data_IF_607555455307
#
_entry.id   IF_607555455307
#
_cell.length_a   1.000
_cell.length_b   1.000
_cell.length_c   1.000
_cell.angle_alpha   90.00
_cell.angle_beta   90.00
_cell.angle_gamma   90.00
#
_symmetry.space_group_name_H-M   'P 1'
#
loop_
_entity.id
_entity.type
_entity.pdbx_description
1 polymer ?
#
# COMPACT_ATOMS: atom_id res chain seq x y z
N UNK A 1 14.25 24.86 6.34
CA UNK A 1 15.11 23.45 5.47
C UNK A 1 14.30 22.57 6.72
N UNK A 2 13.30 22.60 6.78
CA UNK A 2 12.62 21.53 7.98
C UNK A 2 11.63 20.37 7.55
N UNK A 3 11.39 20.87 5.87
CA UNK A 3 10.75 19.67 5.63
C UNK A 3 11.14 18.00 4.96
N UNK A 4 12.25 18.13 4.94
CA UNK A 4 12.97 16.96 4.29
C UNK A 4 12.86 15.87 5.59
N UNK A 5 12.96 16.28 6.51
CA UNK A 5 13.30 15.41 7.28
C UNK A 5 12.66 14.88 8.40
N UNK A 6 11.63 15.34 8.21
CA UNK A 6 10.31 14.64 8.99
C UNK A 6 9.94 12.96 8.13
N UNK A 7 10.14 13.56 6.45
CA UNK A 7 9.48 12.48 5.43
C UNK A 7 10.69 11.53 5.37
N UNK A 8 11.94 11.82 5.98
CA UNK A 8 12.81 10.57 5.97
C UNK A 8 12.78 9.50 7.28
N UNK A 9 12.74 10.19 8.47
CA UNK A 9 11.96 9.45 9.65
C UNK A 9 10.56 8.80 9.69
N UNK A 10 9.67 8.65 8.60
CA UNK A 10 8.91 7.99 8.40
C UNK A 10 9.31 6.86 7.53
N UNK A 11 10.39 6.96 6.55
CA UNK A 11 10.98 5.77 5.92
C UNK A 11 11.78 4.86 6.44
N UNK A 12 12.60 4.90 7.53
CA UNK A 12 13.31 4.25 8.10
C UNK A 12 12.82 3.77 9.06
N UNK A 13 12.33 4.09 9.49
CA UNK A 13 10.98 3.33 10.64
C UNK A 13 10.40 2.43 10.47
N UNK A 14 10.14 2.45 9.13
CA UNK A 14 9.54 1.13 8.58
C UNK A 14 10.61 -0.44 8.33
N UNK A 15 11.89 0.19 7.89
CA UNK A 15 12.94 -1.51 7.46
C UNK A 15 13.57 -1.60 8.61
N UNK A 16 13.44 -1.47 10.14
CA UNK A 16 14.31 -2.00 11.33
C UNK A 16 13.37 -2.58 12.52
N UNK A 17 12.70 -3.62 12.28
CA UNK A 17 12.11 -4.91 12.97
C UNK A 17 12.30 -6.49 12.06
N UNK A 18 13.29 -7.13 11.89
CA UNK A 18 13.50 -8.13 11.97
C UNK A 18 12.99 -9.04 13.04
N UNK A 19 11.87 -9.70 13.70
CA UNK A 19 11.70 -10.20 14.62
C UNK A 19 10.61 -11.27 13.93
N UNK A 20 10.65 -12.58 13.60
CA UNK A 20 10.07 -13.05 12.84
C UNK A 20 9.16 -13.58 13.56
N UNK A 21 7.92 -13.19 13.64
CA UNK A 21 6.50 -13.77 14.09
C UNK A 21 6.25 -14.59 13.03
N UNK A 22 6.29 -15.89 13.01
CA UNK A 22 5.70 -17.34 12.32
C UNK A 22 4.11 -17.25 12.29
N UNK A 23 3.60 -16.18 12.09
CA UNK A 23 1.92 -16.41 11.65
C UNK A 23 2.13 -17.42 10.56
N UNK A 24 1.58 -18.73 11.22
CA UNK A 24 0.64 -19.01 9.92
C UNK A 24 0.03 -18.68 9.02
N UNK A 25 0.03 -17.89 8.09
CA UNK A 25 -0.90 -17.71 7.26
C UNK A 25 -1.29 -18.34 6.32
N UNK A 26 -2.44 -18.50 6.34
CA UNK A 26 -2.97 -19.62 4.91
C UNK A 26 -3.36 -18.73 3.73
N UNK A 27 -2.12 -19.48 2.84
CA UNK A 27 -1.93 -18.54 1.51
C UNK A 27 -2.89 -19.00 0.52
N UNK A 28 -4.52 -19.26 0.48
CA UNK A 28 -4.92 -19.46 -0.34
C UNK A 28 -6.25 -18.29 -0.78
N UNK A 29 -5.57 -16.77 -0.56
CA UNK A 29 -6.34 -15.83 -1.84
C UNK A 29 -6.61 -16.32 -2.88
N UNK A 30 -7.21 -16.61 -3.51
CA UNK A 30 -7.35 -16.84 -5.10
C UNK A 30 -7.57 -15.34 -6.16
N UNK A 31 -6.30 -14.87 -5.95
CA UNK A 31 -6.10 -13.72 -6.85
C UNK A 31 -5.48 -14.52 -8.29
N UNK A 32 -5.60 -14.06 -9.14
CA UNK A 32 -4.79 -15.05 -10.43
C UNK A 32 -3.35 -14.10 -10.27
N UNK A 33 -2.27 -15.06 -10.32
CA UNK A 33 -1.17 -14.66 -10.71
C UNK A 33 -0.86 -13.61 -11.61
N UNK A 34 -0.87 -12.46 -11.72
CA UNK A 34 -0.76 -11.33 -12.52
C UNK A 34 0.81 -10.88 -12.28
N UNK A 35 1.91 -11.32 -12.86
CA UNK A 35 3.12 -11.16 -12.81
C UNK A 35 3.16 -10.34 -13.99
N UNK A 36 3.15 -8.70 -13.92
CA UNK A 36 3.40 -8.39 -15.33
C UNK A 36 4.92 -7.32 -15.29
N UNK A 37 5.68 -8.38 -16.09
CA UNK A 37 7.20 -7.38 -16.42
C UNK A 37 6.56 -6.68 -17.58
N UNK A 38 6.12 -5.05 -17.08
CA UNK A 38 6.04 -4.07 -18.00
C UNK A 38 6.78 -3.71 -19.25
N UNK A 39 6.86 -4.03 -20.45
CA UNK A 39 7.44 -2.95 -21.32
C UNK A 39 6.46 -1.94 -21.34
N UNK A 40 7.01 -1.01 -22.61
CA UNK A 40 5.88 0.09 -22.62
C UNK A 40 5.08 -0.25 -23.65
N UNK A 41 5.16 -1.06 -24.00
CA UNK A 41 3.91 -1.35 -25.88
C UNK A 41 2.59 -1.68 -25.08
N UNK A 42 2.83 -2.49 -24.18
CA UNK A 42 1.69 -3.82 -23.64
C UNK A 42 0.55 -2.43 -23.03
N UNK A 43 0.97 -1.59 -21.95
CA UNK A 43 0.62 -0.63 -21.64
C UNK A 43 -0.58 0.29 -22.20
N UNK A 44 -0.79 0.16 -23.49
CA UNK A 44 -1.66 1.02 -24.18
C UNK A 44 -2.84 0.19 -24.97
N UNK A 45 -2.60 -1.06 -24.71
CA UNK A 45 -3.63 -2.55 -25.68
C UNK A 45 -4.41 -3.33 -24.62
N UNK A 46 -3.53 -3.25 -23.39
CA UNK A 46 -4.90 -3.91 -22.23
C UNK A 46 -5.44 -2.80 -21.07
N UNK A 47 -6.74 -3.27 -21.11
CA UNK A 47 -7.65 -2.71 -20.19
C UNK A 47 -7.62 -3.35 -19.34
N UNK A 48 -6.30 -3.71 -18.24
CA UNK A 48 -6.69 -4.45 -17.06
C UNK A 48 -7.06 -3.38 -15.77
N UNK A 49 -7.58 -2.43 -15.97
CA UNK A 49 -7.62 -1.95 -14.51
C UNK A 49 -8.59 -2.82 -13.70
N UNK A 50 -8.63 -2.97 -12.24
CA UNK A 50 -9.32 -3.77 -11.52
C UNK A 50 -9.97 -2.53 -10.74
N UNK A 51 -11.02 -2.96 -10.21
CA UNK A 51 -11.68 -2.26 -9.31
C UNK A 51 -11.16 -2.21 -7.55
N UNK A 52 -10.77 -1.25 -6.92
CA UNK A 52 -9.68 -1.27 -5.39
C UNK A 52 -11.17 -0.60 -4.99
N UNK A 53 -11.81 -1.23 -4.06
CA UNK A 53 -12.43 -1.02 -2.84
C UNK A 53 -11.72 -0.99 -1.54
N UNK A 54 -11.43 0.43 -0.70
CA UNK A 54 -10.75 0.10 1.05
C UNK A 54 -11.83 -0.38 1.24
N UNK A 55 -11.72 -1.65 2.03
CA UNK A 55 -12.48 -2.16 3.02
C UNK A 55 -12.71 -1.13 4.41
N UNK A 56 -12.11 -0.75 4.71
CA UNK A 56 -12.37 0.62 5.53
C UNK A 56 -13.23 1.85 5.27
N UNK A 57 -12.71 2.76 4.38
CA UNK A 57 -12.99 4.22 4.64
C UNK A 57 -13.57 3.95 3.06
N UNK A 58 -13.79 2.54 2.16
CA UNK A 58 -14.61 2.85 1.48
C UNK A 58 -14.20 4.05 0.17
N UNK A 59 -13.12 4.03 0.19
CA UNK A 59 -12.18 4.80 -1.30
C UNK A 59 -12.21 3.50 -2.35
N UNK A 60 -12.62 4.24 -3.21
CA UNK A 60 -12.76 3.19 -4.86
C UNK A 60 -12.28 4.08 -6.19
N UNK A 61 -11.32 3.14 -6.27
CA UNK A 61 -10.69 3.57 -7.59
C UNK A 61 -10.55 2.49 -9.02
N UNK A 62 -10.08 3.03 -9.63
CA UNK A 62 -9.48 2.10 -10.85
C UNK A 62 -8.16 1.97 -10.64
N UNK A 63 -7.71 0.81 -10.55
CA UNK A 63 -6.12 0.86 -10.70
C UNK A 63 -5.59 -0.61 -11.15
N UNK A 64 -4.31 -0.90 -11.35
CA UNK A 64 -3.67 -2.06 -11.48
C UNK A 64 -3.22 -2.62 -9.90
N UNK A 65 -2.87 -3.79 -10.30
CA UNK A 65 -2.48 -5.08 -9.39
C UNK A 65 -1.61 -5.42 -9.75
N UNK A 66 -0.93 -5.58 -8.67
CA UNK A 66 0.78 -6.67 -8.68
C UNK A 66 1.74 -6.10 -8.26
N UNK A 67 2.81 -6.79 -8.47
CA UNK A 67 4.45 -6.35 -7.62
C UNK A 67 5.00 -5.13 -8.42
N UNK A 68 5.00 -4.11 -7.80
CA UNK A 68 5.23 -2.89 -8.05
C UNK A 68 6.98 -3.14 -7.75
N UNK A 69 7.61 -3.13 -8.80
CA UNK A 69 9.02 -2.76 -8.90
C UNK A 69 9.46 -1.86 -9.45
N UNK A 70 10.46 -0.63 -9.38
CA UNK A 70 11.00 0.52 -10.24
C UNK A 70 13.09 0.11 -9.76
N UNK A 71 13.05 0.85 -10.99
CA UNK A 71 14.80 1.04 -10.79
C UNK A 71 15.37 1.66 -9.35
N UNK A 72 14.78 2.28 -8.35
CA UNK A 72 15.14 2.59 -7.11
C UNK A 72 14.62 2.21 -5.62
N UNK A 73 13.84 1.16 -5.62
CA UNK A 73 12.98 0.28 -4.56
C UNK A 73 11.79 -0.71 -5.25
N UNK A 74 11.31 -1.59 -4.54
CA UNK A 74 10.34 -1.94 -4.68
C UNK A 74 9.74 -2.16 -3.35
N UNK A 75 8.12 -2.59 -3.49
CA UNK A 75 7.31 -2.86 -2.60
C UNK A 75 7.46 -4.73 -2.38
N UNK A 76 7.02 -4.55 -0.89
CA UNK A 76 7.33 -6.37 -0.65
C UNK A 76 6.12 -7.33 -1.00
N UNK A 77 5.00 -6.45 -1.45
CA UNK A 77 3.60 -7.49 -1.51
C UNK A 77 3.53 -6.23 -2.22
N UNK A 78 2.14 -7.25 -3.19
CA UNK A 78 1.39 -7.03 -4.19
C UNK A 78 0.52 -5.69 -4.02
N UNK A 79 0.64 -4.93 -4.72
CA UNK A 79 -0.17 -3.34 -4.17
C UNK A 79 -0.63 -3.06 -5.44
N UNK A 80 -2.00 -2.27 -5.37
CA UNK A 80 -2.59 -1.01 -6.05
C UNK A 80 -2.36 -0.23 -6.44
N UNK A 81 -1.99 -0.23 -7.67
CA UNK A 81 -1.28 1.28 -7.90
C UNK A 81 -1.94 2.07 -9.30
N UNK A 82 -1.49 3.03 -9.79
CA UNK A 82 -1.69 4.05 -11.14
C UNK A 82 -0.30 4.83 -11.60
N UNK A 83 -0.35 5.11 -12.93
CA UNK A 83 0.69 6.20 -12.65
C UNK A 83 -0.03 6.86 -12.57
N UNK A 84 1.23 8.21 -11.48
CA UNK A 84 1.08 9.50 -10.87
C UNK A 84 0.10 9.90 -12.03
N UNK A 85 -1.02 10.65 -12.20
CA UNK A 85 -1.98 11.63 -12.83
C UNK A 85 -1.20 12.90 -12.98
N UNK A 86 -0.78 13.06 -11.85
CA UNK A 86 -0.25 14.54 -11.71
C UNK A 86 1.52 14.61 -11.82
N UNK A 87 2.19 13.78 -11.98
CA UNK A 87 3.24 13.63 -12.33
C UNK A 87 3.38 14.24 -14.05
N UNK A 88 4.25 15.22 -14.29
CA UNK A 88 4.28 15.87 -15.71
C UNK A 88 4.81 14.78 -16.45
N UNK A 89 4.24 14.65 -17.76
CA UNK A 89 4.83 13.84 -18.65
C UNK A 89 6.19 13.86 -19.05
N UNK A 90 6.91 13.12 -18.55
CA UNK A 90 8.72 13.09 -19.03
C UNK A 90 8.63 13.16 -20.28
N UNK A 91 9.43 13.90 -20.42
CA UNK A 91 9.70 14.47 -22.27
C UNK A 91 10.84 13.52 -22.62
N UNK A 92 11.78 13.02 -21.18
CA UNK A 92 12.63 12.45 -21.81
C UNK A 92 12.15 10.61 -21.96
N UNK A 93 12.16 10.09 -22.90
CA UNK A 93 11.71 8.73 -23.01
C UNK A 93 12.07 7.68 -22.61
N UNK A 94 13.72 8.00 -22.31
CA UNK A 94 14.76 7.04 -22.38
C UNK A 94 15.24 7.09 -20.67
N UNK A 95 14.10 7.37 -19.49
CA UNK A 95 14.54 6.80 -17.98
C UNK A 95 13.71 5.86 -18.22
N UNK A 96 14.42 5.11 -17.16
CA UNK A 96 13.51 3.67 -16.33
C UNK A 96 12.35 4.63 -15.35
N UNK A 97 11.75 4.11 -15.02
CA UNK A 97 10.28 4.32 -14.23
C UNK A 97 11.22 4.29 -12.61
N UNK A 98 10.37 5.16 -11.63
CA UNK A 98 10.87 4.92 -10.59
C UNK A 98 9.60 4.94 -9.71
N UNK A 99 9.50 4.73 -8.46
CA UNK A 99 8.77 4.46 -7.48
C UNK A 99 7.67 5.59 -7.28
N UNK A 100 8.09 6.87 -7.21
CA UNK A 100 7.44 8.20 -7.22
C UNK A 100 6.99 8.32 -8.77
N UNK A 101 6.91 7.70 -9.85
CA UNK A 101 6.09 7.53 -10.94
C UNK A 101 5.00 6.78 -10.55
N UNK A 102 5.01 6.50 -9.72
CA UNK A 102 3.18 5.39 -9.54
C UNK A 102 2.75 6.32 -8.40
N UNK A 103 1.30 6.64 -8.36
CA UNK A 103 0.41 6.74 -6.85
C UNK A 103 0.18 5.25 -6.60
N UNK A 104 0.15 5.11 -5.30
CA UNK A 104 0.02 3.63 -4.29
C UNK A 104 -1.14 3.98 -3.87
N UNK A 105 -2.50 3.29 -3.84
CA UNK A 105 -3.48 3.18 -3.46
C UNK A 105 -4.09 2.36 -2.21
N UNK A 106 -2.94 1.50 -1.99
CA UNK A 106 -3.13 0.42 -1.33
C UNK A 106 -2.63 -1.03 -1.22
N UNK A 107 -3.08 -1.97 -0.62
CA UNK A 107 -2.82 -3.66 -0.62
C UNK A 107 -3.78 -4.47 -0.25
N UNK A 108 -3.80 -5.61 -0.01
CA UNK A 108 -4.66 -6.98 0.50
C UNK A 108 -3.86 -7.45 2.12
N UNK A 109 -5.37 -7.01 2.90
CA UNK A 109 -5.03 -7.63 4.12
C UNK A 109 -4.66 -9.29 4.29
N UNK A 110 -3.44 -9.10 5.22
CA UNK A 110 -3.11 -10.89 5.33
C UNK A 110 -3.48 -11.73 6.21
N UNK A 111 -4.57 -11.00 6.49
CA UNK A 111 -5.57 -11.51 7.76
C UNK A 111 -6.87 -12.18 6.40
N UNK A 112 -7.62 -11.20 6.23
CA UNK A 112 -9.12 -11.52 5.24
C UNK A 112 -8.63 -11.40 4.25
N UNK A 113 -7.63 -10.94 3.71
CA UNK A 113 -7.35 -11.12 2.35
C UNK A 113 -8.21 -9.95 1.05
N UNK A 114 -8.85 -9.02 2.00
CA UNK A 114 -10.09 -7.33 1.67
C UNK A 114 -8.57 -6.95 1.09
N UNK A 115 -9.04 -5.82 -0.26
CA UNK A 115 -8.55 -4.59 -0.16
C UNK A 115 -8.79 -3.34 0.71
N UNK A 116 -7.35 -3.05 1.26
CA UNK A 116 -7.19 -2.23 1.79
C UNK A 116 -6.48 -0.91 1.68
N UNK A 117 -6.77 0.52 1.62
CA UNK A 117 -5.80 1.53 1.34
C UNK A 117 -4.23 1.65 2.38
N UNK A 118 -3.77 2.38 1.88
CA UNK A 118 -2.41 2.62 2.61
C UNK A 118 -2.43 3.50 3.66
N UNK A 119 -3.65 4.40 4.10
CA UNK A 119 -3.98 5.39 4.99
C UNK A 119 -3.46 4.47 6.12
N UNK A 120 -2.72 5.03 7.11
CA UNK A 120 -2.38 4.47 8.71
C UNK A 120 -3.44 4.66 9.75
N UNK A 121 -4.83 5.15 9.09
CA UNK A 121 -5.96 5.01 9.71
C UNK A 121 -6.55 3.42 9.56
N UNK A 122 -6.71 3.28 8.29
CA UNK A 122 -7.14 1.90 7.39
C UNK A 122 -6.15 0.48 7.61
N UNK A 123 -4.85 0.63 7.22
CA UNK A 123 -4.30 -0.58 7.62
C UNK A 123 -2.74 0.26 8.36
N UNK A 124 -2.17 -0.81 8.89
CA UNK A 124 -0.42 -1.15 8.93
C UNK A 124 0.17 -2.22 8.24
N UNK A 125 1.33 -1.69 7.58
CA UNK A 125 2.39 -2.50 7.60
C UNK A 125 3.07 -3.14 8.78
N UNK A 126 3.04 -4.32 8.68
CA UNK A 126 4.11 -4.93 10.29
C UNK A 126 4.36 -6.07 9.77
N UNK A 127 5.33 -6.15 8.69
CA UNK A 127 6.22 -7.51 7.36
C UNK A 127 5.07 -7.64 6.47
N UNK A 128 3.53 -7.46 6.68
CA UNK A 128 2.75 -7.78 5.87
C UNK A 128 1.40 -6.36 6.01
N UNK A 129 0.41 -6.61 5.08
CA UNK A 129 -0.29 -5.42 5.62
C UNK A 129 -1.50 -5.77 6.03
N UNK A 130 -2.07 -5.29 7.17
CA UNK A 130 -3.04 -5.90 8.12
C UNK A 130 -4.19 -4.25 7.87
N UNK A 131 -5.80 -4.97 7.50
CA UNK A 131 -6.04 -4.17 7.97
C UNK A 131 -6.86 -3.60 9.45
N UNK A 132 -7.13 -2.26 9.67
CA UNK A 132 -7.92 -1.64 11.02
C UNK A 132 -8.93 -2.88 11.77
N UNK A 133 -9.39 -3.61 11.35
CA UNK A 133 -10.84 -4.28 11.57
C UNK A 133 -9.56 -5.57 12.08
N UNK A 134 -8.97 -6.38 11.01
CA UNK A 134 -8.17 -7.33 11.84
C UNK A 134 -7.34 -7.14 12.73
N UNK A 135 -6.10 -6.19 12.55
CA UNK A 135 -5.70 -5.40 13.78
C UNK A 135 -6.41 -5.56 15.06
N UNK A 136 -7.50 -4.93 15.26
CA UNK A 136 -8.71 -5.04 16.49
C UNK A 136 -8.94 -6.26 17.15
N UNK A 137 -9.45 -7.02 15.77
CA UNK A 137 -9.84 -8.10 16.01
C UNK A 137 -8.88 -9.54 17.15
N UNK A 138 -7.54 -9.35 16.34
CA UNK A 138 -6.69 -10.30 16.70
C UNK A 138 -5.51 -9.26 17.33
N UNK A 139 -6.09 -8.46 18.26
CA UNK A 139 -5.05 -7.89 19.43
C UNK A 139 -4.14 -7.86 20.37
N UNK A 140 -4.43 -9.59 20.26
CA UNK A 140 -3.66 -10.30 21.23
C UNK A 140 -2.06 -10.54 20.21
N UNK A 141 -2.40 -10.61 19.30
CA UNK A 141 -1.28 -11.09 18.08
C UNK A 141 -0.33 -9.87 17.89
N UNK A 142 -0.72 -8.66 18.28
CA UNK A 142 0.03 -7.39 18.01
C UNK A 142 0.70 -6.49 18.86
N UNK A 143 1.61 -5.92 19.14
CA UNK A 143 2.26 -5.29 20.15
C UNK A 143 1.11 -3.96 20.51
N UNK A 144 1.38 -3.90 21.98
CA UNK A 144 0.21 -2.70 21.91
C UNK A 144 0.50 -1.57 21.33
N UNK A 145 1.63 -1.12 20.89
CA UNK A 145 1.96 -0.27 20.16
C UNK A 145 1.43 0.28 18.89
N UNK A 146 1.14 -1.10 18.48
CA UNK A 146 0.51 -1.12 16.79
C UNK A 146 -0.86 -0.60 17.28
N UNK A 147 -2.02 -0.99 17.82
CA UNK A 147 -3.32 -0.74 18.04
C UNK A 147 -2.84 0.85 18.83
N UNK A 148 -2.12 1.66 19.78
CA UNK A 148 -1.81 2.96 19.92
C UNK A 148 -1.59 3.69 18.68
N UNK A 149 -1.14 3.42 17.41
CA UNK A 149 -0.78 3.69 16.53
C UNK A 149 -2.12 4.19 15.42
N UNK A 150 -2.32 3.22 15.39
CA UNK A 150 -4.04 2.94 14.80
C UNK A 150 -5.48 3.46 15.55
N UNK A 151 -5.15 3.80 16.35
CA UNK A 151 -6.45 4.27 17.05
C UNK A 151 -6.08 5.92 16.89
N UNK A 152 -4.56 6.56 17.38
CA UNK A 152 -4.37 7.85 16.78
C UNK A 152 -4.29 8.21 15.67
N UNK A 153 -4.37 7.26 14.35
CA UNK A 153 -4.44 7.70 12.95
C UNK A 153 -6.07 8.17 12.62
N UNK A 154 -7.05 7.14 13.36
CA UNK A 154 -8.72 7.19 13.04
C UNK A 154 -8.88 8.46 14.08
N UNK A 155 -8.68 8.65 15.18
CA UNK A 155 -8.85 9.94 15.48
C UNK A 155 -8.58 11.73 14.83
N UNK A 156 -7.27 11.35 13.91
CA UNK A 156 -7.22 11.96 13.20
C UNK A 156 -7.89 12.33 12.08
N UNK A 157 -8.41 11.28 11.70
CA UNK A 157 -9.06 11.37 10.33
C UNK A 157 -10.45 11.94 10.50
N UNK A 158 -11.23 11.94 11.43
CA UNK A 158 -12.63 12.62 11.97
C UNK A 158 -12.66 13.66 11.62
N UNK A 159 -11.57 14.28 11.79
CA UNK A 159 -11.53 16.10 11.47
C UNK A 159 -11.64 16.94 10.36
N UNK A 160 -11.38 16.01 9.03
CA UNK A 160 -11.83 16.69 7.54
C UNK A 160 -12.82 16.52 7.15
N UNK A 161 -14.03 16.25 7.84
CA UNK A 161 -14.99 16.06 7.60
C UNK A 161 -16.21 17.29 8.14
N UNK A 162 -15.65 18.19 8.29
CA UNK A 162 -16.49 19.42 9.05
C UNK A 162 -16.00 20.62 8.69
N UNK A 163 -15.58 20.86 7.53
CA UNK A 163 -15.46 22.16 7.71
C UNK A 163 -16.07 22.96 6.19
#
# INVERSE_FOLDING_TARGET
MVTAAILYSVVLSVYVSRSAIKLRINQRAQFPNMVFNISKEDMRNLDPFISFECCICKLNEKCLFGELKASDGYYASPMFFIRDPFAPPTRIRTRKPILSDFLVMGSCCSICSRSVCIDKACCIYFGAFFCADCIVRERRRFPEKVLEMLTKAQHSSDKSETS
#
